data_IF_166846016907
#
_entry.id   IF_166846016907
#
_cell.length_a   1.000
_cell.length_b   1.000
_cell.length_c   1.000
_cell.angle_alpha   90.00
_cell.angle_beta   90.00
_cell.angle_gamma   90.00
#
_symmetry.space_group_name_H-M   'P 1'
#
loop_
_entity.id
_entity.type
_entity.pdbx_description
1 polymer ?
#
# COMPACT_ATOMS: atom_id res chain seq x y z
N UNK A 1 -28.59 16.11 19.97
CA UNK A 1 -30.23 16.34 21.51
C UNK A 1 -28.87 16.14 22.53
N UNK A 2 -29.35 17.52 23.38
CA UNK A 2 -28.22 18.03 24.34
C UNK A 2 -29.36 17.33 25.92
N UNK A 3 -30.30 16.44 26.02
CA UNK A 3 -30.91 15.75 26.87
C UNK A 3 -30.89 14.64 27.18
N UNK A 4 -29.73 13.89 27.96
CA UNK A 4 -29.36 12.67 28.94
C UNK A 4 -30.49 11.76 28.05
N UNK A 5 -31.94 11.81 28.64
CA UNK A 5 -33.05 10.62 28.95
C UNK A 5 -33.27 10.95 27.72
N UNK A 6 -33.55 11.95 26.95
CA UNK A 6 -33.64 11.56 25.02
C UNK A 6 -32.31 10.96 24.28
N UNK A 7 -31.43 11.08 24.70
CA UNK A 7 -30.20 10.07 23.97
C UNK A 7 -30.30 8.64 24.59
N UNK A 8 -30.65 8.79 25.67
CA UNK A 8 -30.57 6.57 25.53
C UNK A 8 -32.19 6.48 24.86
N UNK A 9 -33.17 7.13 24.83
CA UNK A 9 -34.47 6.96 24.60
C UNK A 9 -34.21 6.63 22.57
N UNK A 10 -33.59 7.75 22.25
CA UNK A 10 -33.04 7.41 20.89
C UNK A 10 -32.11 6.08 20.62
N UNK A 11 -31.26 6.00 21.57
CA UNK A 11 -30.09 5.12 21.36
C UNK A 11 -29.28 4.71 20.65
N UNK A 12 -28.96 3.65 19.81
CA UNK A 12 -27.82 3.68 18.92
C UNK A 12 -27.97 2.37 17.67
N UNK A 13 -27.04 3.14 16.59
CA UNK A 13 -27.07 1.71 15.74
C UNK A 13 -26.11 1.09 16.05
N UNK A 14 -25.62 -0.32 15.17
CA UNK A 14 -24.82 -0.96 15.93
C UNK A 14 -23.08 0.11 15.64
N UNK A 15 -22.70 1.05 15.22
CA UNK A 15 -21.68 2.00 14.94
C UNK A 15 -21.81 3.30 14.94
N UNK A 16 -23.43 4.34 15.50
CA UNK A 16 -22.90 5.27 15.57
C UNK A 16 -24.41 5.84 16.55
N UNK A 17 -24.56 6.65 17.42
CA UNK A 17 -25.78 7.52 18.04
C UNK A 17 -26.66 7.63 17.45
N UNK A 18 -27.60 7.29 17.55
CA UNK A 18 -28.74 8.13 16.56
C UNK A 18 -29.07 9.68 16.96
N UNK A 19 -28.74 10.51 18.04
CA UNK A 19 -28.79 11.19 18.76
C UNK A 19 -27.96 12.31 18.67
N UNK A 20 -26.68 12.13 17.91
CA UNK A 20 -25.61 12.74 17.74
C UNK A 20 -25.28 12.76 15.68
N UNK A 21 -25.22 14.09 15.43
CA UNK A 21 -24.40 13.91 13.87
C UNK A 21 -22.93 14.36 14.33
N UNK A 22 -22.01 14.03 13.42
CA UNK A 22 -20.46 14.34 13.44
C UNK A 22 -20.13 16.10 12.35
N UNK A 23 -19.47 16.43 13.05
CA UNK A 23 -19.14 17.57 12.52
C UNK A 23 -17.95 17.57 12.35
N UNK A 24 -17.68 17.72 10.78
CA UNK A 24 -16.48 18.01 10.12
C UNK A 24 -15.64 19.32 9.82
N UNK A 25 -14.74 19.80 10.53
CA UNK A 25 -14.45 20.71 10.16
C UNK A 25 -13.17 21.26 9.32
N UNK A 26 -13.84 22.28 8.24
CA UNK A 26 -12.64 22.07 7.22
C UNK A 26 -11.18 21.94 7.15
N UNK A 27 -10.52 20.75 5.94
CA UNK A 27 -9.27 21.02 6.87
C UNK A 27 -8.37 21.90 6.75
N UNK A 28 -7.81 21.94 7.78
CA UNK A 28 -6.31 23.11 7.44
C UNK A 28 -5.55 22.73 5.80
N UNK A 29 -5.56 23.93 5.53
CA UNK A 29 -4.72 23.99 4.18
C UNK A 29 -3.08 24.99 4.54
N UNK A 30 -2.29 24.56 3.64
CA UNK A 30 -0.86 24.80 3.82
C UNK A 30 -0.09 24.63 1.98
N UNK A 31 0.28 25.54 2.18
CA UNK A 31 1.08 26.22 0.65
C UNK A 31 2.45 25.48 0.88
N UNK A 32 2.81 24.89 -0.11
CA UNK A 32 4.53 24.03 -0.34
C UNK A 32 4.65 23.95 -1.69
N UNK A 33 6.46 23.71 -1.98
CA UNK A 33 6.58 23.49 -3.60
C UNK A 33 6.41 22.17 -3.58
N UNK A 34 6.06 21.72 -4.63
CA UNK A 34 5.96 20.30 -5.79
C UNK A 34 7.92 20.39 -6.41
N UNK A 35 8.51 19.49 -5.96
CA UNK A 35 9.20 19.11 -6.10
C UNK A 35 9.53 18.54 -7.84
N UNK A 36 9.02 17.31 -7.55
CA UNK A 36 8.69 16.02 -8.73
C UNK A 36 7.54 15.29 -8.24
N UNK A 37 7.05 14.69 -9.25
CA UNK A 37 5.74 13.98 -9.46
C UNK A 37 6.54 12.09 -9.43
N UNK A 38 6.16 11.70 -8.83
CA UNK A 38 6.91 10.23 -8.73
C UNK A 38 5.71 9.33 -8.93
N UNK A 39 5.44 8.18 -9.28
CA UNK A 39 4.33 7.22 -9.54
C UNK A 39 4.67 5.62 -8.86
N UNK A 40 3.43 5.42 -7.78
CA UNK A 40 3.49 4.63 -7.16
C UNK A 40 2.65 3.40 -7.96
N UNK A 41 2.99 2.11 -7.57
CA UNK A 41 2.26 0.91 -8.13
C UNK A 41 1.45 -0.20 -7.12
N UNK A 42 0.20 0.23 -7.13
CA UNK A 42 -0.18 -1.08 -5.99
C UNK A 42 -0.30 -2.20 -6.59
N UNK A 43 -0.62 -3.05 -5.76
CA UNK A 43 -0.77 -4.69 -5.79
C UNK A 43 -1.93 -5.37 -6.71
N UNK A 44 -2.48 -4.30 -7.27
CA UNK A 44 -3.70 -4.66 -8.33
C UNK A 44 -3.18 -4.01 -9.55
N UNK A 45 -1.95 -3.50 -9.74
CA UNK A 45 -1.05 -2.80 -11.09
C UNK A 45 -1.45 -1.26 -10.83
N UNK A 46 -2.71 -0.56 -10.21
CA UNK A 46 -3.19 0.63 -9.88
C UNK A 46 -2.21 1.58 -9.74
N UNK A 47 -1.78 2.76 -10.71
CA UNK A 47 -0.96 3.51 -10.53
C UNK A 47 -1.14 5.01 -9.89
N UNK A 48 -0.43 5.25 -9.35
CA UNK A 48 -1.15 6.80 -8.11
C UNK A 48 0.00 7.61 -7.94
N UNK A 49 -0.21 8.74 -9.05
CA UNK A 49 0.54 9.83 -9.08
C UNK A 49 1.24 10.32 -7.55
N UNK A 50 2.13 10.72 -7.16
CA UNK A 50 2.18 11.06 -5.75
C UNK A 50 3.23 12.41 -5.89
N UNK A 51 3.29 13.65 -5.16
CA UNK A 51 3.81 14.36 -5.32
C UNK A 51 4.82 14.64 -4.16
N UNK A 52 5.92 14.83 -4.44
CA UNK A 52 7.23 14.85 -3.85
C UNK A 52 7.26 16.95 -3.22
N UNK A 53 7.03 17.11 -2.36
CA UNK A 53 7.21 18.32 -1.74
C UNK A 53 8.38 18.62 -0.81
N UNK A 54 8.48 19.98 -0.84
CA UNK A 54 9.05 20.79 0.06
C UNK A 54 8.58 20.18 1.44
N UNK A 55 9.59 19.88 2.52
CA UNK A 55 8.43 19.83 3.86
C UNK A 55 8.20 20.67 4.39
N UNK A 56 6.65 20.49 4.73
CA UNK A 56 5.77 21.62 5.25
C UNK A 56 4.73 20.99 6.47
N UNK A 57 5.05 21.56 7.65
CA UNK A 57 3.95 21.55 8.71
C UNK A 57 2.52 21.57 8.47
N UNK A 58 2.07 20.72 8.68
CA UNK A 58 0.32 20.57 8.65
C UNK A 58 -0.35 19.66 9.83
N UNK A 59 -1.14 20.34 10.48
CA UNK A 59 -1.90 19.43 11.35
C UNK A 59 -0.88 18.61 12.16
N UNK A 60 0.12 18.99 12.55
CA UNK A 60 0.77 18.58 14.05
C UNK A 60 1.82 17.42 12.89
N UNK A 61 2.05 17.46 11.51
CA UNK A 61 3.19 16.41 10.86
C UNK A 61 3.79 16.90 10.55
N UNK A 62 4.97 16.87 9.93
CA UNK A 62 5.86 16.89 8.78
C UNK A 62 5.74 16.41 7.65
N UNK A 63 5.13 17.20 6.31
CA UNK A 63 4.32 16.48 5.20
C UNK A 63 5.21 16.83 3.78
N UNK A 64 6.18 15.61 3.06
CA UNK A 64 7.12 15.68 2.35
C UNK A 64 6.39 15.18 1.37
N UNK A 65 5.40 14.11 1.02
CA UNK A 65 4.50 14.02 0.25
C UNK A 65 3.12 14.18 0.13
N UNK A 66 2.50 14.15 -1.13
CA UNK A 66 0.97 14.22 -1.28
C UNK A 66 0.48 13.34 -2.37
N UNK A 67 -0.62 12.51 -2.06
CA UNK A 67 -1.76 12.19 -3.32
C UNK A 67 -1.88 13.28 -4.48
N UNK A 68 -2.09 12.90 -5.57
CA UNK A 68 -2.40 13.86 -6.96
C UNK A 68 -3.43 13.01 -7.29
N UNK A 69 -3.89 11.91 -6.86
CA UNK A 69 -4.78 10.95 -6.66
C UNK A 69 -4.92 10.18 -8.27
N UNK A 70 -4.87 10.55 -9.24
CA UNK A 70 -4.80 10.24 -10.81
C UNK A 70 -4.03 11.34 -11.79
N UNK A 71 -4.34 11.24 -13.07
CA UNK A 71 -4.19 11.82 -14.37
C UNK A 71 -5.25 12.65 -14.24
N UNK A 72 -6.21 12.76 -14.25
CA UNK A 72 -7.97 13.76 -14.42
C UNK A 72 -6.89 14.68 -13.72
N UNK A 73 -7.09 14.24 -12.00
CA UNK A 73 -6.71 15.62 -11.28
C UNK A 73 -5.49 16.35 -11.50
N UNK A 74 -4.02 15.60 -11.74
CA UNK A 74 -2.97 16.40 -12.82
C UNK A 74 -3.79 17.51 -13.67
N UNK A 75 -4.17 16.82 -14.68
CA UNK A 75 -4.83 17.88 -15.90
C UNK A 75 -5.74 18.44 -15.18
N UNK A 76 -6.79 18.67 -14.51
CA UNK A 76 -7.59 19.49 -14.18
C UNK A 76 -7.16 21.04 -12.74
N UNK A 77 -6.43 20.35 -12.36
CA UNK A 77 -5.64 21.35 -11.72
C UNK A 77 -4.24 21.87 -12.44
N UNK A 78 -4.25 21.80 -14.05
CA UNK A 78 -2.74 21.97 -14.42
C UNK A 78 -1.57 22.20 -13.72
N UNK A 79 -1.34 20.88 -12.80
CA UNK A 79 -0.20 21.10 -12.00
C UNK A 79 1.05 20.71 -12.60
N UNK A 80 1.98 21.42 -12.10
CA UNK A 80 3.49 21.38 -12.98
C UNK A 80 4.23 20.90 -11.42
N UNK A 81 5.75 20.39 -11.75
CA UNK A 81 7.25 20.53 -11.37
C UNK A 81 7.06 22.04 -11.30
N UNK A 82 7.43 22.53 -9.87
CA UNK A 82 7.92 23.72 -9.31
C UNK A 82 6.92 24.48 -8.78
N UNK A 83 5.68 24.29 -9.23
CA UNK A 83 4.70 24.96 -8.68
C UNK A 83 4.33 25.21 -7.38
N UNK A 84 3.93 25.94 -7.05
CA UNK A 84 3.02 26.40 -5.76
C UNK A 84 2.22 25.91 -5.23
N UNK A 85 1.67 24.67 -4.11
CA UNK A 85 1.00 23.90 -4.16
C UNK A 85 0.29 23.96 -3.17
N UNK A 86 -0.81 24.04 -2.92
CA UNK A 86 -2.14 23.76 -1.33
C UNK A 86 -2.05 22.02 -0.97
N UNK A 87 -1.93 22.26 0.06
CA UNK A 87 -1.79 20.49 0.57
C UNK A 87 -2.75 20.79 2.12
N UNK A 88 -4.05 19.86 1.68
CA UNK A 88 -4.90 19.72 2.76
C UNK A 88 -4.68 18.47 3.16
N UNK A 89 -4.94 17.60 4.84
CA UNK A 89 -4.87 15.98 5.27
C UNK A 89 -6.50 16.01 5.03
N UNK A 90 -7.10 14.86 3.97
CA UNK A 90 -8.10 14.46 4.39
C UNK A 90 -8.26 13.19 5.21
N UNK A 91 -9.53 13.52 5.95
CA UNK A 91 -9.98 13.00 7.33
C UNK A 91 -8.59 13.28 8.40
N UNK A 92 -7.68 14.12 7.96
CA UNK A 92 -6.82 14.22 9.16
C UNK A 92 -5.52 13.05 8.80
N UNK A 93 -5.69 12.22 7.64
CA UNK A 93 -4.40 11.39 7.85
C UNK A 93 -3.48 11.21 6.74
N UNK A 94 -4.65 10.99 5.51
CA UNK A 94 -3.82 11.41 4.31
C UNK A 94 -3.27 12.71 3.20
N UNK A 95 -2.79 13.15 3.05
CA UNK A 95 -2.25 14.88 2.28
C UNK A 95 -2.31 14.09 0.99
N UNK A 96 -3.15 15.40 0.16
CA UNK A 96 -3.16 15.33 -1.02
C UNK A 96 -3.28 17.09 -1.53
N UNK A 97 -3.12 17.05 -2.77
CA UNK A 97 -3.02 18.42 -3.11
C UNK A 97 -4.29 18.39 -3.86
N UNK A 98 -4.85 20.14 -3.09
CA UNK A 98 -5.66 20.34 -3.47
C UNK A 98 -6.02 21.71 -4.73
N UNK A 99 -4.74 22.35 -4.81
CA UNK A 99 -4.94 23.63 -5.90
C UNK A 99 -3.62 23.91 -6.05
N UNK A 100 -3.31 24.75 -6.74
CA UNK A 100 -2.39 25.56 -7.19
C UNK A 100 -2.51 26.77 -7.17
N UNK A 101 -1.02 28.17 -6.85
CA UNK A 101 -0.94 29.38 -6.62
C UNK A 101 -0.27 29.78 -8.27
N UNK A 102 -1.44 30.04 -9.13
CA UNK A 102 -0.56 30.34 -10.12
C UNK A 102 -0.10 31.46 -10.34
N UNK A 103 -0.01 32.29 -9.46
CA UNK A 103 0.69 33.68 -9.62
C UNK A 103 2.13 33.52 -9.45
N UNK A 104 2.54 32.68 -8.53
CA UNK A 104 3.61 32.11 -8.89
C UNK A 104 4.41 31.42 -9.54
N UNK A 105 3.60 30.88 -10.30
CA UNK A 105 4.15 30.02 -11.57
C UNK A 105 5.01 30.56 -12.31
N UNK A 106 6.37 29.69 -12.73
CA UNK A 106 7.18 30.13 -13.43
C UNK A 106 6.56 30.07 -15.10
N UNK A 107 6.73 31.00 -15.80
CA UNK A 107 6.22 30.91 -17.13
C UNK A 107 6.90 30.13 -18.68
N UNK A 108 8.11 29.28 -17.75
CA UNK A 108 9.07 28.84 -18.79
C UNK A 108 8.27 26.76 -18.31
N UNK A 109 7.83 26.47 -17.14
CA UNK A 109 7.17 25.82 -16.42
C UNK A 109 6.01 24.90 -17.49
N UNK A 110 6.77 23.79 -18.11
CA UNK A 110 6.01 22.71 -18.84
C UNK A 110 5.40 22.00 -18.10
N UNK A 111 3.82 21.57 -19.35
CA UNK A 111 2.91 20.99 -18.68
C UNK A 111 3.33 19.63 -18.30
N UNK A 112 3.07 18.91 -16.84
CA UNK A 112 3.11 17.85 -16.55
C UNK A 112 2.60 16.51 -17.73
N UNK A 113 3.53 15.45 -18.20
CA UNK A 113 2.93 14.48 -18.95
C UNK A 113 2.74 13.43 -18.27
N UNK A 114 1.43 12.43 -18.17
CA UNK A 114 1.34 11.47 -17.71
C UNK A 114 2.06 10.61 -18.40
N UNK A 115 2.85 9.31 -17.23
CA UNK A 115 3.19 8.24 -17.57
C UNK A 115 3.06 7.45 -18.75
N UNK A 116 3.05 6.65 -19.49
CA UNK A 116 2.53 5.54 -20.26
C UNK A 116 2.59 4.60 -19.81
N UNK A 117 4.06 4.31 -19.37
CA UNK A 117 4.94 2.93 -19.02
C UNK A 117 4.31 2.91 -17.43
N UNK A 118 4.64 1.54 -17.32
CA UNK A 118 4.92 1.22 -15.86
C UNK A 118 6.35 1.58 -15.56
N UNK A 119 6.71 2.19 -14.16
CA UNK A 119 7.82 1.99 -14.39
C UNK A 119 8.65 1.36 -13.34
N UNK A 120 8.10 0.29 -13.23
CA UNK A 120 8.74 -1.06 -12.28
C UNK A 120 9.26 -2.17 -13.78
N UNK A 121 7.80 -2.40 -14.18
CA UNK A 121 8.53 -3.52 -15.61
C UNK A 121 8.09 -3.24 -17.03
N UNK A 122 8.13 -1.40 -17.06
CA UNK A 122 8.49 -0.88 -18.37
C UNK A 122 6.85 -1.53 -19.48
N UNK A 123 5.60 -2.16 -18.75
CA UNK A 123 4.82 -3.01 -19.77
C UNK A 123 3.90 -1.44 -20.19
N UNK A 124 3.06 -1.09 -21.30
CA UNK A 124 2.11 -0.07 -21.46
C UNK A 124 1.10 -0.41 -20.40
N UNK A 125 0.43 0.94 -19.86
CA UNK A 125 -0.24 1.30 -19.04
C UNK A 125 -1.93 1.33 -19.98
N UNK A 126 -2.71 0.68 -19.26
CA UNK A 126 -3.98 0.42 -19.70
C UNK A 126 -5.17 1.77 -18.39
N UNK A 127 -6.10 1.91 -19.38
CA UNK A 127 -7.10 2.65 -18.46
C UNK A 127 -8.30 2.10 -19.02
N UNK A 128 -9.06 1.81 -18.34
CA UNK A 128 -10.52 1.08 -18.87
C UNK A 128 -11.54 1.96 -18.74
N UNK A 129 -12.77 2.34 -19.63
CA UNK A 129 -13.30 3.24 -20.34
C UNK A 129 -13.93 3.46 -18.76
N UNK A 130 -14.33 5.02 -18.49
CA UNK A 130 -14.95 5.62 -17.11
C UNK A 130 -14.12 5.25 -15.78
N UNK A 131 -13.15 4.74 -15.53
CA UNK A 131 -11.95 4.08 -14.96
C UNK A 131 -11.19 5.46 -14.67
N UNK A 132 -11.14 6.18 -13.89
CA UNK A 132 -9.84 7.18 -13.07
C UNK A 132 -8.54 7.21 -12.97
N UNK A 133 -8.41 5.57 -12.83
CA UNK A 133 -6.88 4.89 -12.53
C UNK A 133 -6.29 4.56 -14.10
N UNK A 134 -5.16 4.99 -14.70
CA UNK A 134 -4.33 4.10 -15.21
C UNK A 134 -3.50 2.41 -14.43
N UNK A 135 -3.45 1.73 -14.93
CA UNK A 135 -3.31 0.85 -14.18
C UNK A 135 -2.58 -0.90 -15.27
N UNK A 136 -0.88 -1.18 -14.33
CA UNK A 136 0.14 -1.99 -15.15
C UNK A 136 -0.80 -3.46 -15.46
N UNK A 137 -0.93 -3.76 -16.58
CA UNK A 137 -1.40 -5.11 -16.95
C UNK A 137 -0.70 -6.55 -16.75
N UNK A 138 0.22 -6.43 -16.59
CA UNK A 138 1.35 -7.23 -16.51
C UNK A 138 1.25 -7.89 -14.57
N UNK A 139 0.68 -8.40 -14.33
CA UNK A 139 -0.23 -8.59 -13.19
C UNK A 139 0.95 -9.85 -12.68
N UNK A 140 1.44 -10.93 -13.63
CA UNK A 140 2.35 -11.91 -13.61
C UNK A 140 4.21 -11.94 -13.47
N UNK A 141 4.38 -10.57 -14.16
CA UNK A 141 5.81 -10.54 -13.96
C UNK A 141 5.77 -8.72 -13.91
N UNK A 142 4.96 -7.76 -12.62
CA UNK A 142 5.49 -7.23 -12.86
C UNK A 142 5.78 -6.88 -11.42
N UNK A 143 7.30 -6.70 -10.81
CA UNK A 143 8.04 -7.02 -9.55
C UNK A 143 7.62 -6.45 -8.28
N UNK A 144 6.60 -5.26 -8.50
CA UNK A 144 6.00 -4.56 -7.50
C UNK A 144 4.58 -5.44 -7.19
N UNK A 145 4.09 -5.55 -8.25
CA UNK A 145 2.63 -6.03 -8.07
C UNK A 145 2.89 -7.81 -7.70
N UNK A 146 3.83 -8.36 -7.87
CA UNK A 146 4.37 -9.83 -7.51
C UNK A 146 4.54 -9.54 -5.81
N UNK A 147 5.63 -8.39 -5.31
CA UNK A 147 5.56 -8.31 -3.90
C UNK A 147 4.42 -8.10 -2.96
N UNK A 148 3.57 -6.71 -3.75
CA UNK A 148 2.74 -6.49 -3.31
C UNK A 148 1.30 -7.80 -2.83
N UNK A 149 1.57 -8.83 -3.05
CA UNK A 149 0.37 -9.75 -3.43
C UNK A 149 0.86 -10.75 -2.43
N UNK A 150 2.40 -10.97 -2.21
CA UNK A 150 2.75 -11.41 -0.95
C UNK A 150 2.49 -10.76 0.13
N UNK A 151 2.90 -9.48 0.12
CA UNK A 151 2.61 -8.98 1.33
C UNK A 151 0.94 -8.59 1.30
N UNK A 152 0.52 -8.17 1.00
CA UNK A 152 -1.21 -8.76 1.13
C UNK A 152 -1.58 -10.22 1.89
N UNK A 153 -0.80 -11.34 0.94
CA UNK A 153 -1.23 -12.76 1.53
C UNK A 153 -0.82 -12.81 2.83
N UNK A 154 0.21 -12.38 3.15
CA UNK A 154 0.93 -12.14 4.84
C UNK A 154 0.09 -11.75 5.89
N UNK A 155 -0.74 -10.64 5.60
CA UNK A 155 -0.45 -9.29 6.33
C UNK A 155 -2.03 -9.88 7.02
N UNK A 156 -1.92 -8.90 8.33
CA UNK A 156 -3.16 -9.52 9.43
C UNK A 156 -4.81 -9.90 8.83
N UNK A 157 -4.63 -8.69 7.76
CA UNK A 157 -5.85 -8.95 7.14
C UNK A 157 -6.55 -9.93 6.38
N UNK A 158 -5.43 -11.11 6.20
CA UNK A 158 -5.31 -12.04 4.73
C UNK A 158 -4.49 -13.25 6.17
N UNK A 159 -3.75 -14.16 5.61
CA UNK A 159 -2.92 -15.07 6.41
C UNK A 159 -2.09 -14.67 8.20
N UNK A 160 -2.26 -13.56 8.22
CA UNK A 160 -1.65 -12.99 9.44
C UNK A 160 -0.25 -13.64 9.99
N UNK A 161 0.72 -14.15 9.03
CA UNK A 161 1.69 -14.81 9.06
C UNK A 161 3.03 -13.55 9.69
N UNK A 162 3.11 -13.96 11.25
CA UNK A 162 4.22 -13.22 11.77
C UNK A 162 5.48 -13.46 11.61
N UNK A 163 6.60 -12.56 11.72
CA UNK A 163 8.11 -12.20 11.06
C UNK A 163 8.18 -12.35 9.46
N UNK A 164 7.14 -12.32 8.74
CA UNK A 164 7.54 -12.42 7.59
C UNK A 164 6.74 -10.97 6.94
N UNK A 165 8.04 -9.75 7.27
CA UNK A 165 7.48 -8.75 6.74
C UNK A 165 7.96 -8.24 5.16
N UNK A 166 7.74 -7.14 4.38
CA UNK A 166 7.98 -6.90 3.22
C UNK A 166 9.70 -6.82 2.83
N UNK A 167 10.07 -6.40 3.69
CA UNK A 167 11.64 -6.29 3.37
C UNK A 167 12.33 -8.27 3.85
N UNK A 168 11.96 -8.77 3.95
CA UNK A 168 12.36 -10.43 3.80
C UNK A 168 11.40 -10.90 2.77
N UNK A 169 10.34 -10.79 2.54
CA UNK A 169 9.79 -11.34 1.09
C UNK A 169 10.19 -10.75 0.04
N UNK A 170 10.67 -9.55 0.10
CA UNK A 170 11.55 -8.61 -1.16
C UNK A 170 13.19 -9.98 -1.33
N UNK A 171 13.75 -9.87 -0.49
CA UNK A 171 14.98 -10.64 -0.24
C UNK A 171 14.48 -11.97 -0.75
N UNK A 172 13.36 -12.78 -0.19
CA UNK A 172 13.09 -14.08 -0.28
C UNK A 172 12.67 -14.02 -2.51
N UNK A 173 12.27 -13.28 -2.94
CA UNK A 173 11.29 -12.96 -3.97
C UNK A 173 13.11 -13.13 -5.24
N UNK A 174 13.83 -12.09 -4.48
CA UNK A 174 15.17 -11.69 -5.32
C UNK A 174 15.86 -12.94 -5.29
N UNK A 175 16.39 -14.14 -4.31
CA UNK A 175 16.65 -14.79 -4.34
C UNK A 175 16.12 -16.39 -4.65
N UNK A 176 15.08 -15.86 -5.02
CA UNK A 176 14.02 -16.71 -5.96
C UNK A 176 13.69 -18.17 -5.06
N UNK A 177 13.68 -18.10 -3.60
CA UNK A 177 12.84 -18.52 -2.47
C UNK A 177 11.39 -18.88 -2.93
N UNK A 178 10.85 -17.49 -3.44
CA UNK A 178 9.64 -17.70 -3.21
C UNK A 178 9.42 -17.14 -5.17
N UNK A 179 8.40 -17.65 -5.77
CA UNK A 179 8.20 -17.60 -7.05
C UNK A 179 6.47 -17.41 -7.12
N UNK A 180 5.67 -17.91 -6.36
CA UNK A 180 4.32 -18.47 -6.04
C UNK A 180 4.50 -17.97 -4.70
N UNK A 181 2.58 -17.91 -4.43
CA UNK A 181 2.26 -17.63 -2.88
C UNK A 181 2.49 -18.90 -2.05
N UNK A 182 1.92 -20.35 -2.98
CA UNK A 182 2.65 -21.75 -2.22
C UNK A 182 3.86 -22.08 -1.74
N UNK A 183 4.49 -21.40 -2.19
CA UNK A 183 6.59 -21.63 -2.01
C UNK A 183 6.58 -21.16 -0.50
N UNK A 184 5.54 -20.26 0.30
CA UNK A 184 5.66 -20.06 1.60
C UNK A 184 5.21 -20.93 2.41
N UNK A 185 4.58 -21.96 2.13
CA UNK A 185 4.64 -23.33 2.97
C UNK A 185 5.80 -24.58 2.74
N UNK A 186 6.39 -24.08 1.52
CA UNK A 186 7.93 -25.07 1.57
C UNK A 186 8.78 -24.22 1.81
N UNK A 187 9.04 -23.02 2.78
CA UNK A 187 10.32 -22.23 2.96
C UNK A 187 10.92 -23.41 4.13
N UNK A 188 9.74 -23.91 5.03
CA UNK A 188 10.95 -25.38 5.89
C UNK A 188 11.47 -26.34 5.70
N UNK A 189 11.41 -26.42 4.56
CA UNK A 189 12.32 -27.61 3.63
C UNK A 189 13.67 -26.45 2.91
N UNK A 190 13.48 -25.46 2.37
CA UNK A 190 14.55 -24.77 2.05
C UNK A 190 15.25 -23.87 3.55
N UNK A 191 15.06 -24.36 4.83
CA UNK A 191 15.84 -23.76 6.09
C UNK A 191 16.99 -23.48 5.45
N UNK A 192 18.04 -24.61 6.10
CA UNK A 192 19.48 -24.70 5.54
C UNK A 192 20.29 -23.97 4.43
N UNK A 193 19.30 -23.43 3.92
CA UNK A 193 19.58 -22.74 2.53
C UNK A 193 19.47 -21.04 2.96
N UNK A 194 18.13 -20.80 3.49
CA UNK A 194 17.92 -19.46 4.36
C UNK A 194 18.41 -18.93 5.58
N UNK A 195 18.98 -19.65 6.48
CA UNK A 195 19.69 -19.90 7.53
C UNK A 195 21.32 -19.09 7.48
N UNK A 196 20.88 -17.63 7.77
CA UNK A 196 22.42 -16.97 7.24
C UNK A 196 22.25 -15.98 5.99
N UNK A 197 20.97 -15.27 5.63
CA UNK A 197 21.04 -14.67 4.44
C UNK A 197 20.97 -13.50 5.46
N UNK A 198 21.62 -12.83 5.12
CA UNK A 198 21.41 -11.32 5.85
C UNK A 198 20.96 -10.38 5.27
N UNK A 199 19.92 -9.71 5.67
CA UNK A 199 19.34 -8.13 5.06
C UNK A 199 21.02 -6.86 4.80
N UNK A 200 20.98 -7.13 3.72
CA UNK A 200 21.97 -5.91 3.44
C UNK A 200 21.16 -4.77 2.82
N UNK A 201 21.03 -3.87 3.85
CA UNK A 201 21.09 -1.98 3.29
C UNK A 201 22.50 -1.96 3.50
N UNK A 202 23.02 -1.27 2.27
CA UNK A 202 24.46 -0.77 2.02
C UNK A 202 24.37 1.08 3.26
N UNK A 203 23.97 0.33 4.35
CA UNK A 203 23.90 1.38 5.20
C UNK A 203 24.19 1.14 6.76
N UNK A 204 25.24 1.15 7.31
CA UNK A 204 25.24 1.40 8.47
C UNK A 204 24.83 -0.21 9.90
N UNK A 205 25.59 -0.92 10.05
CA UNK A 205 25.81 -1.45 11.02
C UNK A 205 24.19 -2.22 11.88
N UNK A 206 23.62 -2.75 11.31
CA UNK A 206 22.78 -3.60 11.60
C UNK A 206 22.58 -4.90 10.59
N UNK A 207 23.35 -5.67 11.48
CA UNK A 207 22.82 -7.82 10.40
C UNK A 207 22.22 -7.92 11.87
N UNK A 208 20.39 -7.67 11.14
CA UNK A 208 19.70 -8.95 11.76
C UNK A 208 20.38 -10.05 10.87
N UNK A 209 20.38 -10.97 11.93
CA UNK A 209 20.20 -12.31 10.98
C UNK A 209 18.40 -13.32 11.21
N UNK A 210 18.82 -13.72 10.23
CA UNK A 210 17.41 -14.37 10.05
C UNK A 210 16.34 -15.40 11.03
N UNK A 211 17.83 -16.00 11.82
CA UNK A 211 17.67 -16.78 12.80
C UNK A 211 16.79 -16.76 13.55
N UNK A 212 16.44 -15.75 14.46
CA UNK A 212 15.76 -15.52 15.32
C UNK A 212 14.47 -15.45 15.20
N UNK A 213 14.11 -14.74 13.39
CA UNK A 213 12.55 -14.34 13.33
C UNK A 213 11.75 -15.51 12.89
N UNK A 214 12.16 -16.67 12.23
CA UNK A 214 11.58 -18.05 11.41
C UNK A 214 11.16 -18.84 12.44
N UNK A 215 10.82 -18.53 13.39
CA UNK A 215 10.52 -19.72 13.92
C UNK A 215 9.39 -20.24 13.34
N UNK A 216 9.68 -21.13 12.72
CA UNK A 216 8.49 -22.22 12.15
C UNK A 216 7.32 -22.45 13.18
N UNK A 217 7.27 -22.29 14.18
CA UNK A 217 6.41 -22.92 15.27
C UNK A 217 4.88 -22.99 14.65
N UNK A 218 4.32 -22.47 13.87
CA UNK A 218 2.72 -23.11 14.02
C UNK A 218 1.86 -22.62 12.62
N UNK A 219 2.53 -23.36 11.58
CA UNK A 219 2.46 -23.16 10.24
C UNK A 219 0.82 -24.32 9.84
N UNK A 220 0.92 -24.65 11.21
CA UNK A 220 -0.45 -25.84 11.07
C UNK A 220 -1.92 -25.09 12.39
N UNK A 221 -1.26 -23.78 12.58
CA UNK A 221 -2.22 -23.37 13.66
C UNK A 221 -2.80 -22.34 12.95
N UNK A 222 -2.17 -21.95 11.80
CA UNK A 222 -2.54 -20.97 10.94
C UNK A 222 -3.95 -21.23 10.39
N UNK A 223 -4.07 -22.90 10.27
CA UNK A 223 -4.92 -23.35 9.32
C UNK A 223 -6.79 -23.36 10.37
N UNK A 224 -6.53 -23.51 11.71
CA UNK A 224 -7.57 -23.64 12.21
C UNK A 224 -7.65 -22.00 13.12
N UNK A 225 -7.83 -21.07 12.59
CA UNK A 225 -7.89 -19.69 13.14
C UNK A 225 -8.68 -18.26 12.27
N UNK A 226 -8.82 -18.86 11.10
CA UNK A 226 -9.51 -18.18 10.18
C UNK A 226 -9.93 -18.94 9.13
N UNK A 227 -10.73 -19.98 8.96
CA UNK A 227 -11.59 -20.45 7.69
C UNK A 227 -12.26 -19.67 6.86
N UNK A 228 -12.89 -18.62 7.48
CA UNK A 228 -13.85 -17.65 6.32
C UNK A 228 -13.40 -16.77 5.34
N UNK A 229 -12.03 -16.74 5.06
CA UNK A 229 -11.60 -15.94 4.23
C UNK A 229 -10.74 -16.13 2.99
N UNK A 230 -10.86 -17.83 2.82
CA UNK A 230 -10.07 -18.58 1.31
C UNK A 230 -11.27 -17.85 -0.11
N UNK A 231 -10.69 -18.02 -0.34
CA UNK A 231 -11.45 -17.68 -2.23
C UNK A 231 -11.06 -19.16 -2.61
N UNK A 232 -11.79 -19.80 -3.35
CA UNK A 232 -11.81 -20.86 -3.92
C UNK A 232 -10.48 -21.43 -4.46
N UNK A 233 -9.93 -20.70 -5.26
CA UNK A 233 -8.73 -21.35 -5.54
C UNK A 233 -7.17 -21.38 -4.57
N UNK A 234 -7.33 -20.40 -3.47
CA UNK A 234 -6.88 -20.66 -2.23
C UNK A 234 -6.83 -22.00 -1.53
N UNK A 235 -8.09 -22.60 -1.60
CA UNK A 235 -8.96 -23.67 -1.21
C UNK A 235 -8.25 -25.09 -1.96
N UNK A 236 -8.18 -24.56 -3.18
CA UNK A 236 -7.40 -25.87 -3.89
C UNK A 236 -6.43 -25.77 -3.76
N UNK A 237 -5.10 -24.86 -3.70
CA UNK A 237 -3.89 -25.37 -3.43
C UNK A 237 -3.05 -25.56 -2.06
N UNK A 238 -4.44 -25.34 -1.02
CA UNK A 238 -4.60 -26.32 0.58
C UNK A 238 -4.70 -27.48 0.47
N UNK A 239 -6.05 -27.78 -0.19
CA UNK A 239 -6.46 -29.45 -0.60
C UNK A 239 -5.32 -29.95 -1.68
N UNK A 240 -4.75 -29.30 -2.38
CA UNK A 240 -3.51 -29.92 -2.81
C UNK A 240 -2.39 -30.55 -2.10
N UNK A 241 -1.60 -29.60 -1.29
CA UNK A 241 -1.11 -29.89 -0.54
C UNK A 241 -1.10 -31.09 0.95
N UNK A 242 -2.20 -30.76 1.39
CA UNK A 242 -3.02 -31.37 2.58
C UNK A 242 -2.73 -33.18 1.94
N UNK A 243 -3.44 -33.47 0.71
CA UNK A 243 -3.16 -34.65 0.15
C UNK A 243 -1.87 -35.42 0.95
N UNK A 244 -0.30 -34.57 0.73
CA UNK A 244 1.12 -34.95 0.83
C UNK A 244 0.93 -35.24 2.53
N UNK A 245 0.36 -34.67 3.64
CA UNK A 245 0.42 -34.30 4.95
C UNK A 245 -0.59 -35.19 5.44
N UNK A 246 -1.46 -36.59 5.16
CA UNK A 246 -2.03 -37.37 5.33
C UNK A 246 -0.98 -38.50 5.50
N UNK A 247 -0.02 -38.72 4.86
CA UNK A 247 1.42 -39.92 5.01
C UNK A 247 2.15 -39.93 5.62
N UNK A 248 2.35 -38.62 6.92
CA UNK A 248 3.41 -38.32 7.96
C UNK A 248 2.43 -38.89 9.53
#
# INVERSE_FOLDING_TARGET
VNDINLQEEMGFTAKSPRWAISYKFKPQQVSTILKEITYQIGRTGAITPVANLEPVQLAGTNVKRASLHNADQIAKLDIREGDRVFVEKGGDIIPKVVGVELKDRDLFSQPTMYITHCPSCNSKLERKEGDAKHYCPNSDNCPIQIKGRFEHFISRKAMDIDGLGGETIEMLIEKKFLNDISDIFTLSSKRNQIIGLTKFKETDDSSVKFDDQLQVKNYALLFTKKPAIFSREIAKIILVNYKNLSDI
#
